data_IF_186264380474
#
_entry.id   IF_186264380474
#
_cell.length_a   1.000
_cell.length_b   1.000
_cell.length_c   1.000
_cell.angle_alpha   90.00
_cell.angle_beta   90.00
_cell.angle_gamma   90.00
#
_symmetry.space_group_name_H-M   'P 1'
#
loop_
_entity.id
_entity.type
_entity.pdbx_description
1 polymer ?
#
# COMPACT_ATOMS: atom_id res chain seq x y z
N UNK A 1 -5.47 -46.62 -6.95
CA UNK A 1 -4.53 -46.57 -5.98
C UNK A 1 -3.03 -46.22 -7.08
N UNK A 2 -3.04 -44.09 -7.33
CA UNK A 2 -2.19 -43.87 -8.52
C UNK A 2 -2.66 -41.97 -8.94
N UNK A 3 -2.62 -41.36 -7.71
CA UNK A 3 -2.63 -39.93 -7.96
C UNK A 3 -2.02 -38.91 -7.19
N UNK A 4 -0.90 -39.16 -6.79
CA UNK A 4 0.09 -38.42 -5.68
C UNK A 4 1.19 -38.62 -5.94
N UNK A 5 1.70 -38.43 -7.02
CA UNK A 5 3.02 -38.64 -7.70
C UNK A 5 3.27 -38.04 -9.20
N UNK A 6 2.78 -36.75 -8.84
CA UNK A 6 3.40 -35.66 -10.00
C UNK A 6 4.25 -35.04 -8.74
N UNK A 7 5.36 -35.27 -8.64
CA UNK A 7 6.47 -34.39 -7.70
C UNK A 7 7.03 -33.77 -8.70
N UNK A 8 7.30 -32.27 -8.58
CA UNK A 8 7.99 -31.74 -9.76
C UNK A 8 9.62 -32.09 -9.36
N UNK A 9 9.95 -32.99 -10.70
CA UNK A 9 11.36 -34.16 -10.37
C UNK A 9 12.02 -32.62 -11.15
N UNK A 10 12.76 -31.92 -10.72
CA UNK A 10 13.82 -31.36 -11.10
C UNK A 10 14.56 -32.15 -11.51
N UNK A 11 14.97 -32.18 -13.09
CA UNK A 11 16.09 -32.93 -13.58
C UNK A 11 16.90 -32.25 -14.26
N UNK A 12 16.74 -31.06 -14.20
CA UNK A 12 17.78 -30.53 -15.03
C UNK A 12 18.14 -28.81 -14.22
N UNK A 13 19.75 -29.13 -14.46
CA UNK A 13 20.80 -27.56 -14.12
C UNK A 13 19.91 -26.36 -14.47
N UNK A 14 19.28 -26.32 -16.01
CA UNK A 14 18.91 -24.95 -16.62
C UNK A 14 17.53 -24.96 -16.32
N UNK A 15 16.72 -25.47 -15.96
CA UNK A 15 15.79 -25.53 -14.82
C UNK A 15 15.73 -24.38 -13.74
N UNK A 16 16.78 -24.92 -13.03
CA UNK A 16 16.90 -24.24 -11.62
C UNK A 16 17.47 -22.66 -11.88
N UNK A 17 18.13 -22.61 -13.47
CA UNK A 17 18.58 -21.51 -13.86
C UNK A 17 17.64 -20.25 -13.88
N UNK A 18 16.51 -20.88 -14.55
CA UNK A 18 15.15 -19.95 -14.68
C UNK A 18 14.35 -19.53 -13.36
N UNK A 19 14.55 -20.49 -12.30
CA UNK A 19 14.17 -19.86 -11.33
C UNK A 19 14.91 -18.67 -10.20
N UNK A 20 16.39 -18.72 -10.87
CA UNK A 20 16.98 -17.71 -10.42
C UNK A 20 17.00 -16.66 -11.35
N UNK A 21 15.84 -16.27 -12.28
CA UNK A 21 15.76 -14.92 -13.06
C UNK A 21 14.89 -13.50 -12.13
N UNK A 22 14.96 -12.79 -12.30
CA UNK A 22 14.27 -11.69 -11.89
C UNK A 22 12.88 -11.89 -11.69
N UNK A 23 11.99 -12.34 -13.09
CA UNK A 23 10.88 -12.70 -12.78
C UNK A 23 10.29 -13.81 -11.90
N UNK A 24 10.75 -14.54 -11.70
CA UNK A 24 10.34 -15.59 -10.97
C UNK A 24 10.95 -15.60 -9.52
N UNK A 25 11.64 -14.91 -8.98
CA UNK A 25 11.86 -14.51 -7.56
C UNK A 25 11.15 -13.53 -7.29
N UNK A 26 10.46 -12.39 -7.55
CA UNK A 26 9.74 -11.49 -7.31
C UNK A 26 8.34 -12.49 -7.54
N UNK A 27 7.85 -12.63 -8.31
CA UNK A 27 6.43 -13.53 -8.31
C UNK A 27 6.65 -14.97 -7.09
N UNK A 28 7.68 -16.12 -6.77
CA UNK A 28 7.38 -16.15 -5.96
C UNK A 28 7.90 -15.23 -4.15
N UNK A 29 8.67 -14.47 -4.19
CA UNK A 29 8.64 -13.25 -3.19
C UNK A 29 6.73 -12.90 -2.78
N UNK A 30 6.42 -12.19 -3.72
CA UNK A 30 4.85 -11.51 -3.63
C UNK A 30 4.09 -12.96 -3.07
N UNK A 31 3.92 -14.34 -3.78
CA UNK A 31 3.40 -14.97 -3.59
C UNK A 31 3.59 -15.44 -2.00
N UNK A 32 5.12 -15.86 -1.49
CA UNK A 32 5.36 -15.85 -0.38
C UNK A 32 4.43 -14.90 0.86
N UNK A 33 5.14 -13.67 0.53
CA UNK A 33 4.32 -12.43 1.55
C UNK A 33 2.81 -12.25 1.65
N UNK A 34 1.85 -12.56 0.77
CA UNK A 34 0.60 -12.51 0.53
C UNK A 34 0.25 -13.60 1.35
N UNK A 35 0.85 -14.55 1.16
CA UNK A 35 0.36 -16.09 1.90
C UNK A 35 0.34 -16.10 3.11
N UNK A 36 1.58 -15.64 3.82
CA UNK A 36 2.11 -15.18 5.02
C UNK A 36 1.02 -14.18 6.00
N UNK A 37 1.00 -13.40 4.98
CA UNK A 37 0.33 -12.18 5.71
C UNK A 37 -1.32 -12.77 6.11
N UNK A 38 -1.83 -13.17 4.92
CA UNK A 38 -3.26 -13.71 4.91
C UNK A 38 -2.87 -15.03 5.97
N UNK A 39 -2.40 -15.91 6.30
CA UNK A 39 -2.34 -17.08 7.45
C UNK A 39 -2.29 -16.01 8.72
N UNK A 40 -1.38 -15.01 8.65
CA UNK A 40 -1.07 -14.02 10.08
C UNK A 40 -2.94 -13.23 10.33
N UNK A 41 -3.02 -13.06 9.14
CA UNK A 41 -4.27 -11.85 9.38
C UNK A 41 -5.28 -13.10 10.00
N UNK A 42 -5.52 -14.08 9.36
CA UNK A 42 -6.47 -15.66 9.97
C UNK A 42 -6.36 -15.95 10.90
N UNK A 43 -5.01 -15.47 11.59
CA UNK A 43 -5.27 -16.28 13.21
C UNK A 43 -5.31 -14.96 13.87
N UNK A 44 -4.65 -13.79 13.32
CA UNK A 44 -5.17 -12.47 14.55
C UNK A 44 -6.11 -11.67 14.49
N UNK A 45 -6.90 -11.54 13.39
CA UNK A 45 -7.96 -11.04 13.52
C UNK A 45 -8.99 -11.53 12.93
N UNK A 46 -9.06 -12.99 12.63
CA UNK A 46 -10.40 -13.82 12.30
C UNK A 46 -10.69 -14.98 13.33
N UNK A 47 -11.43 -16.14 12.69
CA UNK A 47 -12.09 -17.01 14.03
C UNK A 47 -11.24 -17.55 14.75
N UNK A 48 -11.20 -18.19 15.97
CA UNK A 48 -9.95 -18.70 16.26
C UNK A 48 -9.76 -19.99 15.63
N UNK A 49 -8.50 -20.15 16.17
CA UNK A 49 -8.15 -21.88 15.26
C UNK A 49 -9.18 -23.06 16.03
N UNK A 50 -9.37 -22.66 17.26
CA UNK A 50 -9.77 -23.64 17.93
C UNK A 50 -11.23 -24.33 17.95
N UNK A 51 -12.14 -22.98 17.14
CA UNK A 51 -13.14 -23.43 16.57
C UNK A 51 -12.86 -24.22 15.15
N UNK A 52 -13.75 -24.65 14.89
CA UNK A 52 -14.43 -25.53 13.49
C UNK A 52 -14.38 -24.85 12.24
N UNK A 53 -15.13 -23.61 12.28
CA UNK A 53 -14.96 -22.74 11.43
C UNK A 53 -13.68 -22.29 10.99
N UNK A 54 -12.66 -21.62 12.39
CA UNK A 54 -11.38 -21.35 12.01
C UNK A 54 -10.45 -21.98 11.39
N UNK A 55 -10.26 -23.30 12.11
CA UNK A 55 -9.99 -24.75 11.40
C UNK A 55 -9.99 -24.88 9.60
N UNK A 56 -11.17 -25.12 9.56
CA UNK A 56 -11.57 -25.06 7.85
C UNK A 56 -11.10 -24.13 7.32
N UNK A 57 -11.28 -22.73 7.57
CA UNK A 57 -10.97 -21.56 6.81
C UNK A 57 -9.31 -21.69 6.65
N UNK A 58 -8.47 -22.22 7.64
CA UNK A 58 -7.32 -22.18 7.68
C UNK A 58 -6.56 -22.83 6.56
N UNK A 59 -7.27 -24.10 7.02
CA UNK A 59 -7.14 -25.30 6.18
C UNK A 59 -7.24 -24.64 4.51
N UNK A 60 -8.91 -24.06 4.30
CA UNK A 60 -8.93 -23.71 3.00
C UNK A 60 -7.61 -22.63 2.32
N UNK A 61 -7.31 -22.01 3.15
CA UNK A 61 -6.05 -20.83 3.16
C UNK A 61 -4.68 -21.49 2.53
N UNK A 62 -4.50 -22.51 3.27
CA UNK A 62 -3.05 -23.11 3.05
C UNK A 62 -3.24 -23.96 1.52
N UNK A 63 -4.33 -24.49 1.25
CA UNK A 63 -4.69 -25.26 0.03
C UNK A 63 -5.09 -24.21 -0.56
N UNK A 64 -4.93 -22.68 -1.15
CA UNK A 64 -5.15 -22.31 -2.17
C UNK A 64 -3.98 -21.50 -2.29
N UNK A 65 -2.74 -21.51 -1.10
CA UNK A 65 -1.78 -21.30 -1.60
C UNK A 65 -0.85 -22.56 -1.94
N UNK A 66 -1.12 -23.67 -2.21
CA UNK A 66 -0.42 -24.99 -2.72
C UNK A 66 -1.02 -24.63 -4.17
N UNK A 67 -2.52 -24.56 -4.25
CA UNK A 67 -2.63 -24.36 -5.45
C UNK A 67 -1.93 -23.50 -6.67
N UNK A 68 -2.10 -21.88 -5.93
CA UNK A 68 -0.78 -20.72 -6.62
C UNK A 68 -0.08 -21.71 -6.97
N UNK A 69 1.13 -22.21 -6.31
CA UNK A 69 2.52 -21.86 -6.14
C UNK A 69 2.17 -23.23 -7.43
N UNK A 70 1.61 -24.16 -7.42
CA UNK A 70 1.42 -25.14 -8.33
C UNK A 70 0.66 -25.07 -9.37
N UNK A 71 -0.13 -24.32 -9.56
CA UNK A 71 -0.35 -23.44 -11.10
C UNK A 71 0.63 -22.78 -11.80
N UNK A 72 1.37 -22.15 -11.05
CA UNK A 72 2.74 -21.07 -11.28
C UNK A 72 3.79 -21.85 -11.56
N UNK A 73 4.07 -22.86 -10.81
CA UNK A 73 5.07 -24.04 -11.34
C UNK A 73 5.01 -24.32 -12.71
N UNK A 74 3.48 -25.09 -13.21
CA UNK A 74 2.91 -25.68 -14.56
C UNK A 74 3.01 -24.64 -15.46
N UNK A 75 2.18 -23.03 -15.21
CA UNK A 75 3.02 -22.31 -16.25
C UNK A 75 4.47 -21.89 -16.39
N UNK A 76 5.10 -22.08 -15.62
CA UNK A 76 6.54 -21.79 -15.95
C UNK A 76 7.40 -22.59 -16.89
N UNK A 77 7.24 -23.62 -16.22
CA UNK A 77 7.90 -24.98 -16.78
C UNK A 77 7.55 -25.14 -18.18
N UNK A 78 6.07 -26.30 -17.96
CA UNK A 78 5.19 -26.40 -19.05
C UNK A 78 5.35 -25.10 -20.04
N UNK A 79 4.75 -23.93 -20.04
CA UNK A 79 4.42 -23.18 -20.88
C UNK A 79 3.39 -23.07 -21.85
N UNK A 80 3.46 -22.88 -22.84
CA UNK A 80 2.28 -23.14 -23.83
C UNK A 80 2.67 -23.78 -25.00
N UNK A 81 3.82 -24.40 -24.87
CA UNK A 81 4.33 -25.39 -25.52
C UNK A 81 4.99 -24.78 -27.03
N UNK A 82 5.70 -25.66 -27.68
CA UNK A 82 6.46 -25.25 -28.94
C UNK A 82 5.75 -25.20 -30.17
N UNK A 83 5.94 -24.18 -30.80
CA UNK A 83 5.27 -24.19 -32.23
C UNK A 83 6.02 -24.93 -33.29
N UNK A 84 5.49 -26.08 -33.84
CA UNK A 84 6.44 -26.56 -34.74
C UNK A 84 7.37 -25.92 -35.36
N UNK A 85 8.37 -26.91 -36.06
CA UNK A 85 9.54 -25.69 -36.96
C UNK A 85 8.67 -25.79 -38.29
N UNK A 86 8.63 -24.70 -38.97
CA UNK A 86 8.25 -24.89 -40.18
C UNK A 86 6.44 -23.91 -40.20
N UNK A 87 5.94 -24.19 -39.33
CA UNK A 87 4.72 -23.51 -38.96
C UNK A 87 4.80 -21.76 -39.52
N UNK A 88 3.63 -21.70 -40.51
CA UNK A 88 3.18 -20.68 -40.78
C UNK A 88 2.07 -20.17 -41.14
N UNK A 89 1.90 -18.44 -40.42
CA UNK A 89 -0.08 -18.54 -39.83
C UNK A 89 -0.72 -18.57 -41.46
N UNK A 90 -1.46 -18.88 -41.39
CA UNK A 90 -2.27 -18.93 -42.88
C UNK A 90 -2.57 -17.87 -43.42
N UNK A 91 -1.84 -17.24 -44.67
CA UNK A 91 -1.70 -16.25 -45.55
C UNK A 91 -3.45 -16.06 -45.76
N UNK A 92 -4.10 -15.31 -45.03
CA UNK A 92 -5.52 -15.06 -45.73
C UNK A 92 -6.18 -14.91 -47.11
N UNK A 93 -6.04 -15.74 -47.81
CA UNK A 93 -6.36 -15.33 -48.78
C UNK A 93 -8.27 -15.98 -48.98
N UNK A 94 -8.98 -15.10 -49.49
CA UNK A 94 -10.37 -15.36 -49.08
C UNK A 94 -11.05 -16.46 -49.94
N UNK A 95 -10.37 -17.50 -50.59
CA UNK A 95 -11.07 -17.99 -51.24
C UNK A 95 -10.77 -19.81 -51.61
N UNK A 96 -10.28 -20.36 -50.19
CA UNK A 96 -9.32 -21.11 -49.97
C UNK A 96 -9.23 -22.02 -48.86
N UNK A 97 -10.71 -21.98 -48.27
CA UNK A 97 -10.98 -22.33 -46.75
C UNK A 97 -11.08 -24.05 -46.40
N UNK A 98 -9.81 -24.81 -46.27
CA UNK A 98 -9.93 -26.25 -45.26
C UNK A 98 -9.06 -25.99 -44.43
N UNK A 99 -9.73 -25.42 -43.23
CA UNK A 99 -9.16 -25.65 -42.05
C UNK A 99 -9.11 -26.76 -41.61
N UNK A 100 -7.84 -28.01 -41.30
CA UNK A 100 -7.76 -29.22 -41.37
C UNK A 100 -6.83 -29.06 -39.43
N UNK A 101 -7.99 -29.26 -38.95
CA UNK A 101 -8.18 -29.43 -37.39
C UNK A 101 -7.27 -30.53 -36.78
N UNK A 102 -7.02 -31.52 -37.89
CA UNK A 102 -6.67 -32.68 -37.21
C UNK A 102 -4.88 -33.24 -36.44
N UNK A 103 -4.28 -31.73 -36.57
CA UNK A 103 -3.00 -31.68 -36.00
C UNK A 103 -3.14 -30.90 -34.77
N UNK A 104 -4.23 -30.87 -34.68
CA UNK A 104 -4.61 -29.71 -32.50
C UNK A 104 -5.00 -31.11 -31.77
N UNK A 105 -5.34 -32.30 -32.42
CA UNK A 105 -5.96 -33.29 -31.53
C UNK A 105 -4.77 -34.48 -31.13
N UNK A 106 -3.52 -34.26 -31.35
CA UNK A 106 -2.86 -35.31 -30.53
C UNK A 106 -2.70 -34.97 -29.30
N UNK A 107 -2.60 -34.30 -28.35
CA UNK A 107 -2.16 -33.79 -27.12
C UNK A 107 -3.62 -33.22 -26.59
N UNK A 108 -4.10 -34.15 -25.83
CA UNK A 108 -5.37 -33.26 -24.69
C UNK A 108 -4.64 -32.40 -23.86
N UNK A 109 -4.62 -31.15 -24.39
CA UNK A 109 -4.40 -30.01 -23.58
C UNK A 109 -5.51 -29.43 -23.20
N UNK A 110 -5.34 -29.43 -21.77
CA UNK A 110 -6.82 -28.86 -21.13
C UNK A 110 -6.92 -27.38 -22.10
N UNK A 111 -7.74 -27.28 -22.99
CA UNK A 111 -8.43 -26.10 -23.56
C UNK A 111 -9.14 -25.38 -22.87
N UNK A 112 -8.68 -24.48 -22.46
CA UNK A 112 -9.89 -23.47 -21.55
C UNK A 112 -10.68 -23.19 -22.62
N UNK A 113 -11.66 -23.14 -22.28
CA UNK A 113 -12.77 -22.79 -23.54
C UNK A 113 -13.04 -21.61 -23.04
N UNK A 114 -12.68 -20.78 -24.32
CA UNK A 114 -12.90 -19.29 -24.24
C UNK A 114 -14.31 -19.18 -24.32
N UNK A 115 -15.27 -19.39 -23.61
CA UNK A 115 -16.27 -19.13 -23.08
C UNK A 115 -16.84 -17.87 -22.62
N UNK A 116 -17.61 -17.31 -23.45
CA UNK A 116 -18.31 -15.66 -22.91
C UNK A 116 -18.42 -15.58 -21.40
N UNK A 117 -18.83 -16.68 -20.69
CA UNK A 117 -18.70 -16.26 -19.38
C UNK A 117 -17.18 -16.51 -18.96
N UNK A 118 -16.35 -17.32 -19.02
CA UNK A 118 -14.63 -16.84 -18.44
C UNK A 118 -14.42 -15.76 -19.37
N UNK A 119 -14.51 -15.47 -20.40
CA UNK A 119 -14.07 -14.20 -20.58
C UNK A 119 -14.34 -12.58 -20.36
N UNK A 120 -15.88 -12.67 -19.54
CA UNK A 120 -16.36 -11.56 -18.81
C UNK A 120 -15.91 -12.10 -17.40
N UNK A 121 -15.84 -12.95 -17.03
CA UNK A 121 -14.91 -12.89 -15.67
C UNK A 121 -13.54 -12.30 -15.56
N UNK A 122 -12.67 -12.85 -16.44
CA UNK A 122 -12.02 -12.41 -16.66
C UNK A 122 -11.32 -10.55 -16.89
N UNK A 123 -12.21 -10.11 -17.82
CA UNK A 123 -12.33 -8.43 -17.83
C UNK A 123 -12.93 -8.04 -16.55
N UNK A 124 -13.88 -8.74 -15.73
CA UNK A 124 -14.07 -8.29 -14.12
C UNK A 124 -12.76 -8.29 -13.47
N UNK A 125 -12.55 -9.45 -13.17
CA UNK A 125 -11.10 -9.66 -12.32
C UNK A 125 -10.07 -8.59 -12.73
N UNK A 126 -9.57 -8.29 -13.88
CA UNK A 126 -9.03 -7.26 -14.31
C UNK A 126 -9.49 -5.93 -13.79
N UNK A 127 -10.99 -5.75 -13.84
CA UNK A 127 -11.45 -4.36 -13.37
C UNK A 127 -11.27 -4.10 -11.71
N UNK A 128 -11.65 -5.05 -11.51
CA UNK A 128 -11.35 -5.27 -9.89
C UNK A 128 -9.50 -5.12 -9.84
N UNK A 129 -9.45 -5.56 -10.11
CA UNK A 129 -7.70 -5.59 -9.71
C UNK A 129 -7.36 -4.29 -10.37
N UNK A 130 -6.88 -3.77 -11.13
CA UNK A 130 -6.90 -2.18 -11.49
C UNK A 130 -7.40 -0.84 -10.81
N UNK A 131 -9.03 -1.45 -10.62
CA UNK A 131 -9.73 -0.19 -9.51
C UNK A 131 -9.05 -0.68 -7.73
N UNK A 132 -8.93 -1.89 -7.13
CA UNK A 132 -7.99 -1.92 -6.26
C UNK A 132 -6.77 -1.23 -6.29
N UNK A 133 -5.76 -1.61 -7.10
CA UNK A 133 -4.85 -1.01 -7.13
C UNK A 133 -4.69 1.03 -7.24
N UNK A 134 -5.27 0.79 -7.98
CA UNK A 134 -5.92 2.65 -7.85
C UNK A 134 -6.01 3.32 -6.44
N UNK A 135 -7.56 2.65 -5.86
CA UNK A 135 -7.57 2.97 -4.63
C UNK A 135 -6.61 3.09 -3.59
N UNK A 136 -5.74 1.71 -3.94
CA UNK A 136 -5.11 1.34 -2.46
C UNK A 136 -3.80 2.41 -3.04
N UNK A 137 -3.35 2.57 -4.06
CA UNK A 137 -2.14 3.52 -4.54
C UNK A 137 -2.35 4.53 -4.09
N UNK A 138 -3.69 5.61 -4.18
CA UNK A 138 -4.07 7.13 -3.46
C UNK A 138 -3.76 7.03 -2.32
N UNK A 139 -4.53 5.91 -1.57
CA UNK A 139 -4.60 5.62 0.01
C UNK A 139 -2.96 5.96 0.39
N UNK A 140 -1.94 5.31 0.10
CA UNK A 140 -0.81 4.73 -0.18
C UNK A 140 0.18 6.26 -0.09
N UNK A 141 -0.40 6.74 -0.89
CA UNK A 141 0.12 8.74 -1.51
C UNK A 141 -0.14 9.81 -0.64
N UNK A 142 -1.51 9.33 -0.06
CA UNK A 142 -1.81 10.50 1.35
C UNK A 142 -1.15 9.85 2.04
N UNK A 143 -1.33 9.05 2.37
CA UNK A 143 -0.36 8.18 4.02
C UNK A 143 1.11 8.82 3.76
N UNK A 144 1.85 8.71 2.62
CA UNK A 144 3.19 8.58 2.61
C UNK A 144 3.37 10.50 2.60
N UNK A 145 2.50 11.25 2.27
CA UNK A 145 2.71 12.61 2.61
C UNK A 145 1.89 13.07 3.52
N UNK A 146 1.30 12.73 4.94
CA UNK A 146 0.73 12.87 6.12
C UNK A 146 2.07 12.46 7.14
N UNK A 147 2.82 11.20 6.57
CA UNK A 147 4.02 10.73 6.94
C UNK A 147 5.34 11.91 7.12
N UNK A 148 5.71 12.55 5.86
CA UNK A 148 6.74 13.02 5.38
C UNK A 148 6.29 14.85 6.18
N UNK A 149 4.70 15.32 6.66
CA UNK A 149 4.86 16.24 7.49
C UNK A 149 4.64 15.90 8.71
N UNK A 150 5.15 15.16 9.43
CA UNK A 150 4.92 14.60 10.84
C UNK A 150 3.60 15.45 11.00
N UNK A 151 1.99 14.70 10.30
CA UNK A 151 0.88 15.67 10.72
C UNK A 151 -0.29 14.44 10.82
N UNK A 152 -1.04 14.22 11.41
CA UNK A 152 -1.73 12.69 11.56
C UNK A 152 -3.17 13.30 10.35
N UNK A 153 -3.74 13.18 9.74
CA UNK A 153 -5.18 13.32 9.54
C UNK A 153 -6.08 14.48 10.51
N UNK A 154 -5.90 14.52 11.32
CA UNK A 154 -6.64 14.97 12.65
C UNK A 154 -5.97 16.54 12.79
N UNK A 155 -4.69 16.16 13.10
CA UNK A 155 -4.35 16.99 12.69
C UNK A 155 -4.15 18.56 11.53
N UNK A 156 -3.94 17.91 10.47
CA UNK A 156 -4.32 18.34 9.12
C UNK A 156 -5.23 19.00 9.51
N UNK A 157 -6.78 18.59 9.61
CA UNK A 157 -8.20 19.37 9.83
C UNK A 157 -7.51 20.55 10.77
N UNK A 158 -6.97 20.42 12.21
CA UNK A 158 -6.59 21.42 13.18
C UNK A 158 -5.96 22.39 12.35
N UNK A 159 -4.83 22.50 11.41
CA UNK A 159 -4.14 23.14 10.56
C UNK A 159 -4.91 23.89 9.94
N UNK A 160 -6.02 22.85 8.84
CA UNK A 160 -6.50 23.84 8.20
C UNK A 160 -7.92 24.98 8.48
N UNK A 161 -8.76 24.36 9.77
CA UNK A 161 -9.58 24.75 10.31
C UNK A 161 -8.50 26.33 11.16
N UNK A 162 -6.98 26.19 11.90
CA UNK A 162 -6.20 27.38 11.88
C UNK A 162 -6.15 28.54 11.14
N UNK A 163 -5.69 28.24 9.48
CA UNK A 163 -5.62 28.88 8.74
C UNK A 163 -6.74 29.39 8.03
N UNK A 164 -7.97 28.64 8.37
CA UNK A 164 -9.12 29.43 7.66
C UNK A 164 -9.72 30.98 8.63
N UNK A 165 -9.42 30.73 10.00
CA UNK A 165 -9.62 31.53 10.98
C UNK A 165 -9.15 32.81 11.08
N UNK A 166 -7.60 32.48 10.44
CA UNK A 166 -6.69 33.92 11.07
C UNK A 166 -6.72 34.56 8.86
N UNK A 167 -6.84 33.81 7.99
CA UNK A 167 -7.81 34.37 6.92
C UNK A 167 -8.88 35.22 7.30
N UNK A 168 -10.18 34.56 7.70
CA UNK A 168 -11.26 35.38 8.19
C UNK A 168 -11.25 36.53 8.89
N UNK A 169 -10.10 36.85 9.49
CA UNK A 169 -9.83 37.61 10.59
C UNK A 169 -8.99 38.98 10.18
N UNK A 170 -8.33 38.65 8.83
CA UNK A 170 -7.12 39.25 8.37
C UNK A 170 -5.68 39.69 9.11
N UNK A 171 -6.06 38.12 10.22
CA UNK A 171 -4.40 38.29 10.97
C UNK A 171 -3.33 38.13 9.86
N UNK A 172 -2.56 38.61 10.01
CA UNK A 172 -1.10 39.18 9.26
C UNK A 172 -0.18 38.00 10.06
N UNK A 173 -0.50 36.70 10.51
CA UNK A 173 -0.30 35.74 11.20
C UNK A 173 -0.01 34.30 10.57
N UNK A 174 0.94 33.61 10.55
CA UNK A 174 1.48 32.41 10.53
C UNK A 174 1.50 31.09 11.25
N UNK A 175 0.36 30.13 10.56
CA UNK A 175 0.16 29.31 11.60
C UNK A 175 1.51 28.23 11.57
N UNK A 176 2.49 28.03 12.97
CA UNK A 176 3.27 26.75 11.84
C UNK A 176 3.42 25.52 13.09
N UNK A 177 3.05 24.70 12.49
CA UNK A 177 3.02 23.43 12.97
C UNK A 177 4.19 22.87 14.16
N UNK A 178 3.69 22.69 15.48
CA UNK A 178 4.82 22.43 16.09
C UNK A 178 5.52 21.37 15.77
N UNK A 179 4.78 20.23 15.86
CA UNK A 179 5.68 18.93 15.55
C UNK A 179 6.03 17.95 13.91
N UNK A 180 5.89 19.03 13.19
CA UNK A 180 6.81 19.18 12.01
C UNK A 180 8.70 19.91 12.33
N UNK A 181 9.28 18.63 12.06
CA UNK A 181 10.70 19.14 12.45
C UNK A 181 11.49 20.31 11.23
N UNK A 182 10.76 20.25 10.10
CA UNK A 182 10.97 20.71 8.84
C UNK A 182 11.66 20.26 7.60
N UNK A 183 13.03 19.38 8.14
CA UNK A 183 13.06 17.99 7.18
C UNK A 183 12.07 17.08 6.97
N UNK A 184 11.90 16.77 5.82
CA UNK A 184 10.58 15.61 5.59
C UNK A 184 11.39 14.28 5.93
N UNK A 185 12.58 14.05 5.65
CA UNK A 185 13.23 12.94 5.88
C UNK A 185 13.50 13.04 7.78
N UNK A 186 13.41 13.46 8.38
CA UNK A 186 13.58 13.50 9.94
C UNK A 186 12.05 12.93 10.64
N UNK A 187 10.88 13.62 9.78
CA UNK A 187 10.17 13.34 9.82
C UNK A 187 9.56 11.79 9.64
N UNK A 188 9.99 11.35 8.09
CA UNK A 188 9.58 9.85 7.99
C UNK A 188 10.37 8.87 9.38
N UNK A 189 11.62 9.27 9.42
CA UNK A 189 12.67 7.98 10.65
C UNK A 189 11.90 7.79 11.87
N UNK A 190 10.88 8.92 12.16
CA UNK A 190 10.05 8.48 13.30
C UNK A 190 9.59 7.66 13.43
N UNK A 191 8.43 7.19 12.51
CA UNK A 191 7.74 5.87 11.57
C UNK A 191 8.25 4.90 10.93
N UNK A 192 9.24 4.98 10.36
CA UNK A 192 10.19 4.05 9.80
C UNK A 192 11.65 3.95 9.94
N UNK A 193 11.34 2.50 11.10
CA UNK A 193 12.89 2.50 12.11
C UNK A 193 13.39 1.64 11.52
N UNK A 194 14.56 0.75 11.39
CA UNK A 194 15.44 -0.73 10.75
C UNK A 194 14.47 -1.75 12.09
N UNK A 195 14.21 -1.55 13.11
CA UNK A 195 13.61 -2.09 14.18
C UNK A 195 12.11 -2.64 14.04
N UNK A 196 11.45 -1.41 12.97
CA UNK A 196 10.10 -1.95 12.80
C UNK A 196 9.17 -1.89 14.04
N UNK A 197 9.82 -0.47 14.79
CA UNK A 197 9.45 0.29 15.88
C UNK A 197 9.10 1.53 15.64
N UNK A 198 8.14 2.07 15.34
CA UNK A 198 8.15 3.68 15.39
C UNK A 198 8.83 4.32 16.73
N UNK A 199 9.62 5.32 16.63
CA UNK A 199 10.49 6.13 17.35
C UNK A 199 9.42 6.88 18.14
N UNK A 200 9.83 6.97 19.71
CA UNK A 200 8.62 7.38 20.35
C UNK A 200 7.55 6.20 21.33
N UNK A 201 7.72 6.81 22.81
CA UNK A 201 6.76 5.88 23.40
C UNK A 201 4.82 6.47 23.03
N UNK A 202 4.69 7.56 22.09
CA UNK A 202 3.58 7.14 21.96
C UNK A 202 2.90 8.34 22.68
N UNK A 203 3.27 9.09 23.51
CA UNK A 203 2.79 10.16 24.45
C UNK A 203 3.85 11.68 24.37
N UNK A 204 5.11 11.30 24.57
CA UNK A 204 6.24 12.61 24.20
C UNK A 204 6.64 12.64 22.67
N UNK A 205 6.76 13.52 21.86
CA UNK A 205 7.06 13.50 20.63
C UNK A 205 8.08 14.80 20.66
N UNK A 206 8.91 14.57 19.73
CA UNK A 206 10.30 16.10 19.25
C UNK A 206 9.34 17.34 18.78
N UNK A 207 9.69 18.32 19.19
CA UNK A 207 9.39 19.59 18.76
C UNK A 207 10.31 20.30 18.61
N UNK A 208 9.61 21.02 17.24
CA UNK A 208 10.57 22.03 16.62
C UNK A 208 10.64 23.33 17.72
N UNK A 209 12.29 23.72 17.66
CA UNK A 209 12.57 24.67 19.07
C UNK A 209 11.30 25.71 19.16
N UNK A 210 11.54 26.57 20.35
CA UNK A 210 10.40 27.38 20.44
C UNK A 210 9.03 26.67 21.16
N UNK A 211 8.48 25.68 20.48
CA UNK A 211 7.32 24.92 20.61
C UNK A 211 7.54 24.00 22.06
N UNK A 212 6.22 24.01 22.78
CA UNK A 212 6.00 23.33 23.73
C UNK A 212 5.08 21.46 23.53
N UNK A 213 5.51 20.73 24.12
CA UNK A 213 4.90 19.52 24.09
C UNK A 213 3.04 19.26 24.01
N UNK A 214 2.68 20.16 24.68
CA UNK A 214 0.98 20.33 24.75
C UNK A 214 0.62 21.89 24.21
N UNK A 215 1.58 22.59 23.59
CA UNK A 215 1.12 23.64 22.42
C UNK A 215 -0.26 23.18 22.07
N UNK A 216 -0.83 22.50 21.23
CA UNK A 216 -1.85 21.87 20.76
C UNK A 216 -3.29 22.02 21.77
N UNK A 217 -2.95 21.80 23.13
CA UNK A 217 -3.76 20.86 24.52
C UNK A 217 -3.46 21.88 25.35
N UNK A 218 -2.90 22.93 25.71
CA UNK A 218 -2.84 23.96 26.57
C UNK A 218 -3.57 25.17 26.51
N UNK A 219 -4.50 25.51 27.75
CA UNK A 219 -5.79 26.42 27.35
C UNK A 219 -5.28 27.82 27.66
N UNK A 220 -3.68 28.04 28.39
CA UNK A 220 -3.85 28.69 29.74
C UNK A 220 -3.02 30.02 28.84
N UNK A 221 -2.08 30.13 27.42
CA UNK A 221 -1.58 30.86 26.78
C UNK A 221 -2.11 31.31 25.23
N UNK A 222 -3.78 31.39 25.07
CA UNK A 222 -4.32 30.89 24.15
C UNK A 222 -3.86 32.84 23.33
N UNK A 223 -3.23 33.07 22.24
CA UNK A 223 -3.79 34.52 21.51
C UNK A 223 -5.23 34.42 21.09
N UNK A 224 -6.43 35.41 21.79
CA UNK A 224 -7.57 35.49 21.85
C UNK A 224 -8.41 34.36 21.89
N UNK A 225 -7.77 33.73 22.71
CA UNK A 225 -8.91 32.25 23.34
C UNK A 225 -8.70 31.18 21.98
N UNK A 226 -8.00 31.06 21.20
CA UNK A 226 -7.72 30.44 19.23
C UNK A 226 -6.92 29.69 19.25
N UNK A 227 -5.54 30.13 19.69
CA UNK A 227 -4.03 29.39 19.25
C UNK A 227 -3.18 30.09 20.27
N UNK A 228 -2.43 28.64 20.74
CA UNK A 228 -0.96 28.63 21.50
C UNK A 228 -0.21 30.20 21.15
N UNK A 229 0.34 30.72 21.70
CA UNK A 229 1.10 32.17 21.54
C UNK A 229 2.45 31.60 20.64
N UNK A 230 2.94 30.04 21.33
CA UNK A 230 4.16 29.54 20.13
C UNK A 230 3.87 29.30 19.00
N UNK A 231 2.37 28.56 18.45
CA UNK A 231 2.16 27.86 17.30
C UNK A 231 1.92 29.31 16.47
N UNK A 232 2.53 30.15 16.55
CA UNK A 232 1.73 31.69 15.91
C UNK A 232 2.75 32.32 15.67
N UNK A 233 3.56 33.00 14.50
CA UNK A 233 4.40 33.91 13.87
C UNK A 233 3.95 35.17 13.38
N UNK A 234 4.64 36.17 13.29
CA UNK A 234 4.40 37.16 12.45
C UNK A 234 4.55 36.98 11.13
N UNK A 235 3.37 37.50 9.79
CA UNK A 235 4.06 37.05 8.67
C UNK A 235 5.70 37.95 7.87
N UNK A 236 6.48 37.76 7.81
CA UNK A 236 7.76 38.39 7.66
C UNK A 236 7.45 39.63 6.64
N UNK A 237 6.34 40.10 6.20
CA UNK A 237 5.87 41.35 5.20
C UNK A 237 5.18 42.06 5.98
N UNK A 238 5.16 43.11 7.14
CA UNK A 238 4.88 44.53 7.20
C UNK A 238 6.25 44.67 8.40
N UNK A 239 7.15 45.66 7.97
CA UNK A 239 7.90 46.17 8.75
C UNK A 239 7.63 47.20 10.11
N UNK A 240 7.38 47.48 11.00
CA UNK A 240 7.35 48.78 11.74
C UNK A 240 6.23 48.81 12.37
N UNK A 241 6.27 48.29 13.90
CA UNK A 241 5.87 49.79 15.07
C UNK A 241 4.75 48.39 15.85
N UNK A 242 5.33 47.81 16.97
CA UNK A 242 4.68 47.27 18.49
C UNK A 242 4.05 48.42 19.19
N UNK A 243 3.20 49.16 19.92
CA UNK A 243 3.40 49.83 20.67
C UNK A 243 3.37 49.02 22.00
N UNK A 244 4.46 49.83 23.12
CA UNK A 244 4.80 48.90 24.00
C UNK A 244 3.72 48.70 24.88
N UNK A 245 3.75 47.67 25.80
CA UNK A 245 2.90 46.98 27.39
C UNK A 245 2.73 47.97 27.75
N UNK A 246 1.16 48.50 28.12
CA UNK A 246 0.79 49.69 28.81
C UNK A 246 0.86 48.40 30.59
N UNK A 247 1.61 48.80 31.64
CA UNK A 247 1.79 48.17 32.55
C UNK A 247 0.38 48.62 33.97
N UNK A 248 0.65 47.50 34.74
CA UNK A 248 -0.57 47.89 35.39
C UNK A 248 -0.43 49.08 36.30
N UNK A 249 -1.92 49.30 36.49
CA UNK A 249 -2.42 50.62 37.36
C UNK A 249 -3.29 49.75 38.71
N UNK A 250 -1.95 48.57 39.61
CA UNK A 250 -2.61 48.83 41.09
C UNK A 250 -2.81 49.84 41.82
N UNK A 251 -4.06 50.01 42.28
CA UNK A 251 -5.21 50.10 43.10
C UNK A 251 -4.53 50.90 44.22
N UNK A 252 -4.49 52.37 44.73
CA UNK A 252 -4.02 52.24 46.02
C UNK A 252 -4.88 54.14 46.13
#
# INVERSE_FOLDING_TARGET
>A
MGTFCSVIRFENLQELKRLCHWGPIIALGVIAICSTMAMIDSILWYWPLHTTGGSVNFIMLINWTVMIIYNYFNAMFAGPGFVPRGWKPLSFGWNTVKIDMSAARRDPLPIVPFGLAAFAATLFALGLALGTTIAVGMLFFIQIKIILRNKTSIESWIEEKAKDRIQYYQLDEVFVFPYDMGSKWMNFKQVFTWSGVPEGDGLEWPVREGCDQYSLTVSTSRIRGWFPRNCVEKSPCDGESDPAPEGEKKNR
#
